data_IF_125534022316
#
_entry.id   IF_125534022316
#
_cell.length_a   1.000
_cell.length_b   1.000
_cell.length_c   1.000
_cell.angle_alpha   90.00
_cell.angle_beta   90.00
_cell.angle_gamma   90.00
#
_symmetry.space_group_name_H-M   'P 1'
#
loop_
_entity.id
_entity.type
_entity.pdbx_description
1 polymer ?
#
# COMPACT_ATOMS: atom_id res chain seq x y z
N UNK A 1 5.72 37.44 -38.15
CA UNK A 1 4.44 36.62 -37.63
C UNK A 1 4.71 35.44 -37.19
N UNK A 2 6.42 35.17 -36.57
CA UNK A 2 6.69 33.59 -35.78
C UNK A 2 6.47 33.40 -34.26
N UNK A 3 6.35 34.35 -33.74
CA UNK A 3 6.43 34.06 -32.46
C UNK A 3 5.05 33.28 -32.06
N UNK A 4 3.91 34.04 -32.32
CA UNK A 4 2.67 33.39 -32.36
C UNK A 4 2.42 31.92 -32.41
N UNK A 5 3.12 31.47 -33.29
CA UNK A 5 3.13 30.27 -34.03
C UNK A 5 3.91 29.54 -33.37
N UNK A 6 5.38 29.87 -33.05
CA UNK A 6 5.77 28.84 -31.85
C UNK A 6 5.28 28.81 -30.56
N UNK A 7 4.69 29.90 -30.22
CA UNK A 7 3.88 29.89 -28.85
C UNK A 7 2.82 28.35 -28.90
N UNK A 8 2.32 28.80 -30.17
CA UNK A 8 0.91 28.18 -30.26
C UNK A 8 1.45 26.27 -29.70
N UNK A 9 2.82 25.99 -31.15
CA UNK A 9 3.49 24.99 -31.31
C UNK A 9 4.23 24.23 -29.83
N UNK A 10 4.67 25.34 -28.98
CA UNK A 10 5.29 24.87 -27.53
C UNK A 10 3.89 24.84 -26.48
N UNK A 11 2.89 25.34 -26.73
CA UNK A 11 1.67 25.42 -25.94
C UNK A 11 1.27 23.76 -26.51
N UNK A 12 1.13 23.34 -27.35
CA UNK A 12 0.48 22.02 -27.35
C UNK A 12 1.82 20.98 -27.12
N UNK A 13 3.14 20.93 -27.35
CA UNK A 13 3.47 20.13 -26.90
C UNK A 13 4.02 20.22 -25.33
N UNK A 14 3.31 20.89 -25.05
CA UNK A 14 3.48 20.75 -23.03
C UNK A 14 2.48 20.57 -22.58
N UNK A 15 1.44 20.67 -22.93
CA UNK A 15 -0.20 20.13 -22.96
C UNK A 15 -0.06 18.63 -23.20
N UNK A 16 0.70 17.84 -24.60
CA UNK A 16 0.39 16.57 -24.73
C UNK A 16 1.46 15.90 -23.83
N UNK A 17 3.04 16.34 -23.12
CA UNK A 17 3.65 16.23 -22.76
C UNK A 17 2.84 16.13 -21.22
N UNK A 18 2.25 16.81 -20.82
CA UNK A 18 0.74 16.64 -19.61
C UNK A 18 -0.10 15.83 -19.52
N UNK A 19 -0.67 15.73 -19.99
CA UNK A 19 -1.22 14.89 -20.82
C UNK A 19 -0.86 13.31 -20.93
N UNK A 20 0.40 12.92 -21.70
CA UNK A 20 1.26 11.67 -21.32
C UNK A 20 1.84 11.63 -19.86
N UNK A 21 2.04 12.33 -19.09
CA UNK A 21 2.57 12.09 -17.53
C UNK A 21 0.98 11.85 -16.75
N UNK A 22 -0.28 12.15 -16.97
CA UNK A 22 -1.73 11.69 -16.47
C UNK A 22 -1.84 10.37 -16.63
N UNK A 23 -1.76 10.07 -18.29
CA UNK A 23 -2.02 8.68 -18.57
C UNK A 23 -0.84 7.61 -18.04
N UNK A 24 0.30 8.22 -17.43
CA UNK A 24 1.22 7.07 -17.19
C UNK A 24 0.86 7.01 -15.75
N UNK A 25 0.29 7.79 -15.23
CA UNK A 25 0.12 8.07 -13.59
C UNK A 25 -1.19 7.22 -13.18
N UNK A 26 -2.00 6.79 -14.39
CA UNK A 26 -3.32 6.22 -14.10
C UNK A 26 -2.88 5.29 -14.25
N UNK A 27 -1.74 5.17 -15.29
CA UNK A 27 -1.50 3.12 -16.01
C UNK A 27 -1.07 2.62 -14.53
N UNK A 28 -0.53 3.62 -13.83
CA UNK A 28 0.69 2.63 -12.85
C UNK A 28 -0.53 2.76 -11.88
N UNK A 29 -1.55 3.67 -11.66
CA UNK A 29 -2.07 3.30 -10.45
C UNK A 29 -3.61 2.29 -10.69
N UNK A 30 -3.44 2.10 -12.16
CA UNK A 30 -4.65 1.08 -12.35
C UNK A 30 -3.54 -0.32 -12.39
N UNK A 31 -2.34 -1.08 -12.74
CA UNK A 31 -1.64 -1.48 -12.36
C UNK A 31 -1.05 -1.96 -10.98
N UNK A 32 -1.19 -0.94 -10.43
CA UNK A 32 -1.63 -1.43 -8.59
C UNK A 32 -2.52 -1.90 -8.19
N UNK A 33 -3.98 -1.29 -8.75
CA UNK A 33 -5.19 -1.95 -8.56
C UNK A 33 -5.83 -3.43 -8.71
N UNK A 34 -4.96 -3.90 -9.73
CA UNK A 34 -5.26 -5.18 -10.10
C UNK A 34 -4.46 -6.27 -8.95
N UNK A 35 -3.81 -5.69 -8.23
CA UNK A 35 -3.08 -6.87 -6.91
C UNK A 35 -4.49 -6.86 -5.89
N UNK A 36 -5.80 -6.74 -6.40
CA UNK A 36 -6.33 -7.21 -5.00
C UNK A 36 -6.77 -8.61 -5.64
N UNK A 37 -6.51 -9.43 -4.29
CA UNK A 37 -7.10 -10.51 -4.09
C UNK A 37 -8.48 -10.70 -4.73
N UNK A 38 -9.29 -10.73 -5.69
CA UNK A 38 -10.16 -11.44 -6.31
C UNK A 38 -10.16 -12.98 -5.88
N UNK A 39 -10.67 -12.86 -4.61
CA UNK A 39 -11.27 -14.03 -3.91
C UNK A 39 -12.62 -14.37 -3.47
N UNK A 40 -13.44 -13.83 -4.13
CA UNK A 40 -14.85 -13.99 -4.07
C UNK A 40 -15.38 -15.42 -4.92
N UNK A 41 -14.40 -16.36 -4.18
CA UNK A 41 -14.78 -17.71 -4.70
C UNK A 41 -15.79 -18.44 -3.54
N UNK A 42 -17.35 -18.26 -3.57
CA UNK A 42 -18.39 -19.52 -2.95
C UNK A 42 -17.99 -20.53 -3.25
N UNK A 43 -17.15 -21.37 -2.64
CA UNK A 43 -16.68 -22.86 -2.51
C UNK A 43 -16.94 -23.53 -1.81
N UNK A 44 -18.16 -24.03 -1.69
CA UNK A 44 -18.31 -25.05 -0.66
C UNK A 44 -17.56 -25.30 0.51
N UNK A 45 -18.26 -25.04 1.73
CA UNK A 45 -18.21 -25.87 3.08
C UNK A 45 -17.69 -27.24 3.21
N UNK A 46 -16.39 -27.90 2.71
CA UNK A 46 -15.57 -28.73 3.16
C UNK A 46 -14.16 -28.80 2.56
N UNK A 47 -12.99 -28.53 3.77
CA UNK A 47 -12.04 -29.28 3.52
C UNK A 47 -10.66 -28.79 2.83
N UNK A 48 -10.60 -27.51 3.32
CA UNK A 48 -9.40 -26.90 3.42
C UNK A 48 -8.43 -27.57 4.39
N UNK A 49 -7.94 -28.31 4.60
CA UNK A 49 -7.27 -29.48 5.14
C UNK A 49 -5.80 -28.45 5.68
N UNK A 50 -5.68 -27.79 7.32
CA UNK A 50 -4.33 -28.46 7.34
C UNK A 50 -2.77 -28.07 6.51
N UNK A 51 -3.04 -27.34 5.85
CA UNK A 51 -1.14 -26.67 5.87
C UNK A 51 -0.77 -25.97 6.97
N UNK A 52 -0.58 -26.40 7.95
CA UNK A 52 -0.31 -25.12 9.55
C UNK A 52 0.92 -23.76 8.53
N UNK A 53 1.68 -24.14 8.03
CA UNK A 53 2.65 -23.18 7.15
C UNK A 53 2.05 -21.81 6.55
N UNK A 54 0.89 -21.84 6.35
CA UNK A 54 0.12 -20.49 5.90
C UNK A 54 -0.17 -19.79 6.78
N UNK A 55 0.11 -18.36 7.34
CA UNK A 55 -0.08 -17.13 8.03
C UNK A 55 -1.51 -16.66 7.42
N UNK A 56 -2.49 -16.96 8.34
CA UNK A 56 -3.66 -16.29 8.12
C UNK A 56 -4.08 -15.41 9.15
N UNK A 57 -4.38 -14.32 8.06
CA UNK A 57 -4.87 -12.87 8.40
C UNK A 57 -6.02 -13.63 9.59
N UNK A 58 -6.23 -12.85 10.83
CA UNK A 58 -6.62 -12.81 12.13
C UNK A 58 -7.41 -11.44 11.72
N UNK A 59 -8.54 -11.89 12.13
CA UNK A 59 -9.72 -10.49 11.79
C UNK A 59 -9.74 -10.49 13.20
N UNK A 60 -9.93 -8.44 13.33
CA UNK A 60 -10.25 -8.13 14.58
C UNK A 60 -9.13 -8.63 15.69
N UNK A 61 -8.31 -8.56 15.38
CA UNK A 61 -7.15 -8.33 16.41
C UNK A 61 -5.95 -6.84 15.55
N UNK A 62 -5.21 -6.51 16.97
CA UNK A 62 -5.93 -6.52 18.14
C UNK A 62 -7.16 -6.40 18.85
N UNK A 63 -7.58 -7.05 19.57
CA UNK A 63 -9.09 -6.80 20.35
C UNK A 63 -9.27 -5.22 20.56
N UNK A 64 -7.67 -4.76 21.49
CA UNK A 64 -8.03 -3.57 21.88
C UNK A 64 -6.75 -2.77 20.89
N UNK A 65 -6.74 -1.28 20.42
CA UNK A 65 -6.26 -0.28 19.42
C UNK A 65 -4.67 -0.28 20.54
N UNK A 66 -3.65 -0.85 19.88
CA UNK A 66 -2.06 -0.92 20.51
C UNK A 66 -2.03 0.95 20.16
N UNK A 67 -1.30 1.47 21.06
CA UNK A 67 -0.65 2.73 21.03
C UNK A 67 0.76 1.99 20.52
N UNK A 68 0.85 2.40 19.44
CA UNK A 68 2.34 2.04 19.05
C UNK A 68 2.80 3.37 18.21
N UNK A 69 3.60 4.06 18.34
CA UNK A 69 4.57 4.62 17.61
C UNK A 69 5.43 3.73 16.37
N UNK A 70 6.58 4.62 15.31
CA UNK A 70 6.82 3.94 14.28
C UNK A 70 7.53 2.26 14.69
N UNK A 71 6.69 1.51 14.12
CA UNK A 71 7.04 0.12 14.11
C UNK A 71 8.15 -0.04 13.02
N UNK A 72 9.14 -0.58 13.57
CA UNK A 72 10.67 -0.93 13.31
C UNK A 72 11.13 -2.76 12.97
N UNK A 73 10.06 -3.39 13.26
CA UNK A 73 10.31 -5.02 13.31
C UNK A 73 9.25 -5.63 13.99
N UNK A 74 8.85 -7.07 13.34
CA UNK A 74 8.06 -8.18 13.81
C UNK A 74 8.79 -9.22 13.87
N UNK A 75 8.10 -9.99 14.71
CA UNK A 75 9.10 -11.10 15.22
C UNK A 75 7.57 -12.02 16.00
N UNK A 76 8.39 -13.49 15.95
CA UNK A 76 7.32 -14.35 16.71
C UNK A 76 7.82 -15.17 17.59
N UNK A 77 7.41 -15.11 18.91
CA UNK A 77 8.39 -15.93 20.23
C UNK A 77 7.99 -17.69 19.95
N UNK A 78 9.00 -18.14 20.86
CA UNK A 78 8.49 -19.91 20.79
C UNK A 78 7.39 -20.12 21.47
N UNK A 79 6.64 -18.86 21.87
CA UNK A 79 5.01 -19.59 22.33
C UNK A 79 3.94 -18.83 21.43
N UNK A 80 4.76 -18.85 20.18
CA UNK A 80 3.75 -18.44 18.77
C UNK A 80 3.13 -17.12 18.95
N UNK A 81 3.80 -16.47 20.01
CA UNK A 81 3.11 -14.64 20.16
C UNK A 81 3.79 -14.20 19.04
N UNK A 82 3.06 -12.56 18.76
CA UNK A 82 3.42 -11.45 17.93
C UNK A 82 4.29 -10.84 19.01
N UNK A 83 5.82 -10.68 18.58
CA UNK A 83 6.26 -9.55 19.27
C UNK A 83 6.69 -8.52 18.36
N UNK A 84 6.08 -7.35 18.52
CA UNK A 84 6.43 -5.64 17.95
C UNK A 84 7.96 -5.16 18.43
N UNK A 85 8.79 -4.47 17.51
CA UNK A 85 9.40 -3.62 17.87
C UNK A 85 8.86 -1.59 17.91
N UNK A 86 8.59 -1.08 18.46
CA UNK A 86 8.35 -0.08 18.03
C UNK A 86 9.04 1.46 18.58
N UNK A 87 9.49 2.57 17.78
CA UNK A 87 9.60 3.57 18.09
C UNK A 87 8.97 4.02 19.16
N UNK A 88 9.13 4.93 20.29
CA UNK A 88 8.17 5.62 21.05
C UNK A 88 8.15 6.97 20.28
N UNK A 89 6.80 7.71 20.54
CA UNK A 89 7.14 9.25 20.12
C UNK A 89 8.19 9.70 20.32
N UNK A 90 8.45 10.67 19.56
CA UNK A 90 9.78 11.09 19.04
C UNK A 90 9.41 12.43 19.55
N UNK A 91 9.15 13.03 21.03
CA UNK A 91 9.48 13.98 21.92
C UNK A 91 11.29 14.45 22.04
N UNK A 92 11.43 15.42 21.40
CA UNK A 92 12.65 16.11 22.05
C UNK A 92 12.26 17.29 22.89
N UNK A 93 12.47 16.89 24.47
CA UNK A 93 12.32 17.93 25.37
C UNK A 93 13.49 18.24 25.30
N UNK A 94 13.37 19.79 25.32
CA UNK A 94 14.55 20.74 25.49
C UNK A 94 14.20 21.35 26.25
N UNK A 95 14.46 21.07 27.63
CA UNK A 95 13.88 22.10 28.78
C UNK A 95 15.78 22.49 29.40
#
# INVERSE_FOLDING_TARGET
MNAKRNYVVVACVLSLVSLFVVIIVLYIKSSNVNDAPQSEEQTTVADISEKPDVPKVVQNWPEEPLKLGQVSGVSVNSALQPVIFHRVDRVWDET
#
